data_IF_774966201489
#
_entry.id   IF_774966201489
#
_cell.length_a   1.000
_cell.length_b   1.000
_cell.length_c   1.000
_cell.angle_alpha   90.00
_cell.angle_beta   90.00
_cell.angle_gamma   90.00
#
_symmetry.space_group_name_H-M   'P 1'
#
loop_
_entity.id
_entity.type
_entity.pdbx_description
1 polymer ?
#
# COMPACT_ATOMS: atom_id res chain seq x y z
N UNK A 1 -33.46 2.90 -15.65
CA UNK A 1 -32.75 3.54 -14.39
C UNK A 1 -32.31 2.74 -13.31
N UNK A 2 -33.35 1.94 -13.02
CA UNK A 2 -33.43 0.96 -11.72
C UNK A 2 -31.99 -0.05 -11.65
N UNK A 3 -31.75 -0.87 -12.85
CA UNK A 3 -30.80 -1.77 -13.28
C UNK A 3 -29.11 -0.61 -13.43
N UNK A 4 -29.30 0.58 -13.79
CA UNK A 4 -27.61 1.51 -13.66
C UNK A 4 -27.87 1.40 -11.77
N UNK A 5 -28.51 2.31 -11.24
CA UNK A 5 -28.30 2.07 -9.70
C UNK A 5 -28.22 1.33 -8.96
N UNK A 6 -28.68 0.09 -8.91
CA UNK A 6 -27.82 -1.53 -8.70
C UNK A 6 -26.69 -1.46 -9.01
N UNK A 7 -25.95 -1.47 -10.32
CA UNK A 7 -24.47 -1.73 -10.39
C UNK A 7 -23.58 -0.37 -9.87
N UNK A 8 -24.21 0.80 -9.89
CA UNK A 8 -23.65 1.87 -9.30
C UNK A 8 -23.63 1.44 -7.58
N UNK A 9 -24.11 0.80 -6.91
CA UNK A 9 -24.38 0.36 -5.30
C UNK A 9 -23.25 -0.47 -5.71
N UNK A 10 -23.25 -1.76 -6.11
CA UNK A 10 -22.49 -2.57 -6.28
C UNK A 10 -21.12 -1.93 -6.72
N UNK A 11 -20.50 -1.24 -7.45
CA UNK A 11 -19.59 -0.42 -7.66
C UNK A 11 -19.04 -0.21 -6.46
N UNK A 12 -19.52 0.95 -6.06
CA UNK A 12 -19.23 1.36 -4.09
C UNK A 12 -18.86 0.68 -3.42
N UNK A 13 -19.74 -0.40 -3.15
CA UNK A 13 -19.12 -1.66 -2.37
C UNK A 13 -17.37 -2.32 -2.43
N UNK A 14 -17.83 -2.17 -3.91
CA UNK A 14 -16.28 -3.14 -4.47
C UNK A 14 -15.13 -1.82 -4.32
N UNK A 15 -15.23 -0.89 -4.85
CA UNK A 15 -14.52 0.19 -4.42
C UNK A 15 -14.08 0.38 -2.99
N UNK A 16 -15.04 0.56 -1.74
CA UNK A 16 -14.95 0.80 -1.01
C UNK A 16 -14.45 -0.57 -0.12
N UNK A 17 -14.50 -1.77 -1.14
CA UNK A 17 -13.47 -3.29 -0.89
C UNK A 17 -11.60 -2.48 -0.66
N UNK A 18 -11.76 -2.39 -2.31
CA UNK A 18 -10.61 -2.28 -2.44
C UNK A 18 -9.66 -1.15 -2.18
N UNK A 19 -10.40 -0.07 -1.44
CA UNK A 19 -9.72 0.65 -0.51
C UNK A 19 -9.42 0.30 0.93
N UNK A 20 -10.27 -0.66 1.43
CA UNK A 20 -9.70 -1.30 3.02
C UNK A 20 -8.90 -2.29 2.35
N UNK A 21 -8.95 -2.78 1.19
CA UNK A 21 -7.24 -3.57 1.16
C UNK A 21 -6.10 -2.49 1.14
N UNK A 22 -6.23 -1.38 0.37
CA UNK A 22 -5.12 0.04 0.06
C UNK A 22 -4.29 -0.20 1.58
N UNK A 23 -5.74 0.20 2.46
CA UNK A 23 -5.66 0.84 3.79
C UNK A 23 -4.92 0.30 4.93
N UNK A 24 -5.06 -1.43 4.86
CA UNK A 24 -4.72 -2.44 5.44
C UNK A 24 -2.90 -2.54 4.88
N UNK A 25 -2.60 -2.39 3.95
CA UNK A 25 -1.04 -3.01 2.83
C UNK A 25 -0.91 -1.42 3.56
N UNK A 26 -1.21 -0.49 3.92
CA UNK A 26 -0.56 0.58 3.99
C UNK A 26 0.00 0.69 5.37
N UNK A 27 -1.07 0.66 5.89
CA UNK A 27 -0.78 0.21 7.75
C UNK A 27 0.50 -0.61 8.41
N UNK A 28 0.41 -2.01 7.48
CA UNK A 28 1.01 -3.19 8.05
C UNK A 28 2.57 -2.78 7.40
N UNK A 29 2.71 -1.37 6.00
CA UNK A 29 3.65 -1.32 5.69
C UNK A 29 4.39 -0.08 6.44
N UNK A 30 3.66 0.53 7.18
CA UNK A 30 4.31 1.78 8.27
C UNK A 30 4.72 1.17 9.35
N UNK A 31 3.44 0.42 9.78
CA UNK A 31 4.18 -0.27 11.14
C UNK A 31 5.57 -1.32 11.03
N UNK A 32 5.59 -2.35 9.99
CA UNK A 32 7.16 -2.91 9.64
C UNK A 32 8.60 -1.72 9.27
N UNK A 33 7.68 -0.48 9.19
CA UNK A 33 8.91 0.97 8.71
C UNK A 33 9.17 1.07 9.88
N UNK A 34 8.28 1.14 11.51
CA UNK A 34 8.54 1.50 12.99
C UNK A 34 9.40 0.82 12.85
N UNK A 35 9.21 -0.53 12.84
CA UNK A 35 9.79 -1.80 13.35
C UNK A 35 11.48 -1.70 12.90
N UNK A 36 11.19 -1.99 11.76
CA UNK A 36 12.70 -1.62 11.13
C UNK A 36 13.54 -0.30 11.95
N UNK A 37 13.20 0.84 11.76
CA UNK A 37 13.55 2.01 12.39
C UNK A 37 14.15 1.74 14.09
N UNK A 38 13.10 0.96 14.94
CA UNK A 38 13.58 0.56 16.01
C UNK A 38 14.70 -0.05 16.31
N UNK A 39 14.66 -1.34 15.63
CA UNK A 39 15.83 -2.41 15.24
C UNK A 39 17.18 -1.38 14.82
N UNK A 40 17.21 -0.48 13.98
CA UNK A 40 18.29 0.82 13.90
C UNK A 40 18.70 1.58 14.76
N UNK A 41 17.92 2.04 15.48
CA UNK A 41 17.81 2.64 16.57
C UNK A 41 19.12 1.55 17.44
N UNK A 42 18.56 0.90 18.00
CA UNK A 42 19.30 -0.70 18.90
C UNK A 42 20.33 -0.66 18.71
N UNK A 43 20.94 -0.74 17.14
CA UNK A 43 21.93 -0.95 16.61
C UNK A 43 22.83 0.40 16.38
N UNK A 44 22.64 1.43 16.13
CA UNK A 44 23.46 2.12 16.36
C UNK A 44 23.96 2.63 18.03
N UNK A 45 22.95 2.52 18.69
CA UNK A 45 23.63 2.43 20.28
C UNK A 45 24.70 1.49 20.89
N UNK A 46 24.14 0.50 20.17
CA UNK A 46 25.34 -1.11 19.89
C UNK A 46 26.62 -0.48 19.50
N UNK A 47 26.50 -0.35 18.20
CA UNK A 47 27.72 0.60 17.48
C UNK A 47 28.34 1.88 18.34
N UNK A 48 28.00 2.61 19.05
CA UNK A 48 28.50 3.84 19.49
C UNK A 48 29.32 3.19 20.80
N UNK A 49 28.07 2.00 21.88
CA UNK A 49 29.06 1.58 22.69
C UNK A 49 30.56 0.80 22.47
N UNK A 50 29.97 -0.08 21.04
CA UNK A 50 31.85 -0.71 20.65
C UNK A 50 32.99 0.62 20.35
N UNK A 51 32.54 1.55 19.50
CA UNK A 51 33.40 2.52 19.33
C UNK A 51 33.95 3.52 20.79
N UNK A 52 33.04 3.54 21.53
CA UNK A 52 33.40 4.35 23.40
C UNK A 52 34.64 3.11 23.62
N UNK A 53 34.13 2.31 23.70
CA UNK A 53 35.25 0.92 23.77
C UNK A 53 36.27 0.98 23.33
N UNK A 54 36.43 0.98 22.51
CA UNK A 54 37.42 0.59 20.98
C UNK A 54 38.03 2.55 21.66
N UNK A 55 37.92 3.68 21.65
CA UNK A 55 38.19 4.91 22.42
C UNK A 55 38.90 5.01 23.64
N UNK A 56 38.21 4.27 24.55
CA UNK A 56 39.26 4.09 25.70
C UNK A 56 40.30 3.31 25.77
N UNK A 57 40.48 1.49 25.23
CA UNK A 57 41.39 1.32 25.16
C UNK A 57 42.23 1.90 24.46
N UNK A 58 42.11 2.62 23.27
CA UNK A 58 43.25 3.25 22.88
C UNK A 58 44.03 4.31 23.50
N UNK A 59 42.77 4.84 24.00
CA UNK A 59 43.50 6.18 24.69
C UNK A 59 44.26 5.19 25.73
N UNK A 60 43.65 4.48 26.55
CA UNK A 60 44.97 3.62 27.32
C UNK A 60 46.35 3.28 27.07
N UNK A 61 46.57 2.91 25.08
CA UNK A 61 47.59 2.46 24.64
C UNK A 61 48.46 3.79 24.30
N UNK A 62 47.53 4.84 24.11
CA UNK A 62 48.66 6.26 23.96
C UNK A 62 48.60 6.52 25.20
N UNK A 63 48.78 6.90 26.81
CA UNK A 63 49.74 7.07 27.13
C UNK A 63 50.31 5.89 27.81
N UNK A 64 50.18 4.68 27.26
CA UNK A 64 51.54 4.00 27.65
C UNK A 64 52.38 4.00 26.01
N UNK A 65 52.54 5.18 25.35
CA UNK A 65 52.96 5.50 24.24
C UNK A 65 52.90 4.13 23.15
N UNK A 66 52.01 3.17 23.17
CA UNK A 66 51.89 2.20 21.83
C UNK A 66 50.68 2.80 20.89
N UNK A 67 50.11 3.96 21.10
CA UNK A 67 49.23 4.49 20.27
C UNK A 67 49.49 5.73 19.47
N UNK A 68 49.03 6.03 18.59
CA UNK A 68 49.49 7.40 18.29
C UNK A 68 48.15 8.00 18.69
N UNK A 69 48.22 9.89 19.04
CA UNK A 69 47.34 10.68 18.57
C UNK A 69 46.54 10.79 17.48
N UNK A 70 46.70 10.53 16.28
CA UNK A 70 46.19 10.57 14.83
C UNK A 70 44.88 9.07 15.29
N UNK A 71 45.31 7.91 16.40
CA UNK A 71 44.46 7.06 15.97
C UNK A 71 43.53 7.36 16.59
N UNK A 72 43.17 7.67 17.68
CA UNK A 72 42.31 8.38 18.89
C UNK A 72 41.34 9.02 18.12
N UNK A 73 42.17 10.80 17.75
CA UNK A 73 40.99 11.25 17.04
C UNK A 73 40.53 10.43 15.80
N UNK A 74 40.85 9.85 14.82
CA UNK A 74 39.85 8.91 14.01
C UNK A 74 39.06 8.43 14.49
N UNK A 75 39.00 7.38 15.57
CA UNK A 75 37.73 6.96 16.83
C UNK A 75 36.79 8.14 16.72
N UNK A 76 37.28 9.32 17.50
CA UNK A 76 36.21 10.48 17.97
C UNK A 76 35.42 10.62 16.92
N UNK A 77 36.58 11.04 15.34
CA UNK A 77 35.34 11.09 14.17
C UNK A 77 34.59 10.29 13.90
N UNK A 78 34.86 8.95 14.01
CA UNK A 78 33.80 7.89 13.75
C UNK A 78 32.98 8.08 15.05
N UNK A 79 33.34 7.96 16.13
CA UNK A 79 31.99 8.09 17.31
C UNK A 79 31.26 9.49 16.99
N UNK A 80 31.60 11.08 16.57
CA UNK A 80 30.58 11.96 16.28
C UNK A 80 30.16 11.35 15.37
N UNK A 81 30.34 11.00 13.89
CA UNK A 81 29.66 10.41 12.87
C UNK A 81 28.45 9.40 13.02
N UNK A 82 28.78 8.51 14.23
CA UNK A 82 27.91 7.41 14.50
C UNK A 82 26.59 8.04 15.43
N UNK A 83 27.04 9.39 16.48
CA UNK A 83 25.63 10.29 16.99
C UNK A 83 25.18 10.77 16.21
N UNK A 84 25.54 11.57 15.19
CA UNK A 84 24.94 12.26 14.35
C UNK A 84 24.26 11.41 13.71
N UNK A 85 24.20 10.09 13.26
CA UNK A 85 23.44 8.92 12.91
C UNK A 85 22.37 8.35 13.55
N UNK A 86 22.95 8.21 14.59
CA UNK A 86 21.92 8.04 15.75
C UNK A 86 20.51 9.27 16.10
N UNK A 87 21.11 10.37 16.09
CA UNK A 87 19.87 11.23 16.02
C UNK A 87 19.27 11.58 14.62
N UNK A 88 19.72 11.03 13.58
CA UNK A 88 19.05 11.09 12.20
C UNK A 88 18.07 9.40 12.23
N UNK A 89 18.43 8.74 13.08
CA UNK A 89 17.16 7.42 13.28
C UNK A 89 16.15 7.88 14.01
N UNK A 90 16.69 8.81 15.50
CA UNK A 90 15.69 8.82 16.03
C UNK A 90 14.64 9.79 15.99
N UNK A 91 15.05 10.82 14.73
CA UNK A 91 14.18 11.78 13.80
C UNK A 91 12.99 11.31 13.22
N UNK A 92 13.88 9.63 12.16
CA UNK A 92 13.21 9.06 11.42
C UNK A 92 11.96 8.16 12.33
N UNK A 93 12.60 7.61 13.46
CA UNK A 93 11.40 6.53 14.35
C UNK A 93 10.30 7.72 14.40
N UNK A 94 10.76 8.97 15.11
CA UNK A 94 9.19 9.68 15.69
C UNK A 94 8.75 9.92 14.18
N UNK A 95 8.82 10.98 12.89
CA UNK A 95 8.34 11.01 11.70
C UNK A 95 7.25 9.66 11.85
N UNK A 96 8.36 8.30 11.58
CA UNK A 96 7.35 6.99 11.02
C UNK A 96 6.40 7.05 11.90
N UNK A 97 6.24 6.57 13.13
CA UNK A 97 5.12 6.73 14.48
C UNK A 97 4.46 7.91 13.89
N UNK A 98 4.57 8.81 13.78
CA UNK A 98 3.40 9.85 13.42
C UNK A 98 2.61 9.76 12.06
N UNK A 99 3.67 8.96 11.23
CA UNK A 99 2.69 8.52 9.58
C UNK A 99 1.95 7.37 10.05
N UNK A 100 2.44 6.42 10.69
CA UNK A 100 1.77 5.14 11.46
C UNK A 100 0.29 6.05 12.31
N UNK A 101 0.32 6.50 13.06
CA UNK A 101 -0.69 7.67 13.85
C UNK A 101 -1.58 8.29 12.84
N UNK A 102 -1.24 8.74 11.69
CA UNK A 102 -1.58 9.15 10.95
C UNK A 102 -2.77 8.63 10.30
N UNK A 103 -2.24 7.38 9.96
CA UNK A 103 -2.92 6.36 9.06
C UNK A 103 -4.21 5.54 9.35
N UNK A 104 -3.47 5.23 11.13
CA UNK A 104 -4.68 4.74 12.06
C UNK A 104 -5.61 5.64 12.29
N UNK A 105 -5.61 7.09 12.16
CA UNK A 105 -6.30 8.14 12.47
C UNK A 105 -6.20 8.47 13.90
N UNK A 106 -5.23 8.71 14.52
CA UNK A 106 -4.70 8.91 15.76
C UNK A 106 -4.45 10.16 15.76
N UNK A 107 -4.23 10.99 16.69
CA UNK A 107 -3.54 12.45 17.14
C UNK A 107 -2.21 11.77 16.63
N UNK A 108 -1.28 12.63 16.19
CA UNK A 108 0.35 12.79 15.99
C UNK A 108 0.91 12.11 16.75
N UNK A 109 0.40 12.82 18.17
CA UNK A 109 1.63 12.79 19.24
C UNK A 109 0.65 11.76 20.09
N UNK A 110 -0.01 10.85 19.39
CA UNK A 110 -0.61 9.69 19.93
C UNK A 110 1.07 8.62 20.72
N UNK A 111 1.44 8.27 21.70
CA UNK A 111 2.12 7.05 22.02
C UNK A 111 1.59 5.78 21.37
N UNK A 112 2.30 5.44 20.73
CA UNK A 112 2.15 3.88 20.10
C UNK A 112 3.35 3.19 20.91
N UNK A 113 2.69 2.28 21.57
CA UNK A 113 4.14 1.08 21.92
C UNK A 113 3.34 -0.26 20.99
N UNK A 114 4.78 -0.72 20.39
CA UNK A 114 4.35 -1.47 19.36
C UNK A 114 5.45 -2.60 19.99
N UNK A 115 4.73 -4.25 19.99
CA UNK A 115 5.46 -4.99 20.20
C UNK A 115 6.55 -5.65 19.17
N UNK A 116 7.47 -5.70 20.08
CA UNK A 116 8.78 -6.19 19.42
C UNK A 116 9.15 -7.25 18.36
N UNK A 117 8.46 -7.74 17.35
CA UNK A 117 8.32 -8.62 16.26
C UNK A 117 9.37 -9.10 15.72
N UNK A 118 10.48 -8.30 15.33
CA UNK A 118 11.79 -8.52 14.80
C UNK A 118 12.14 -9.96 15.34
N UNK A 119 12.34 -10.15 16.14
CA UNK A 119 13.04 -11.73 16.33
C UNK A 119 11.97 -12.83 16.47
N UNK A 120 10.41 -12.49 15.35
CA UNK A 120 9.44 -13.82 15.57
C UNK A 120 9.48 -14.00 13.95
N UNK A 121 10.49 -13.82 13.11
CA UNK A 121 10.76 -14.78 11.98
C UNK A 121 10.40 -15.66 11.57
N UNK A 122 9.58 -16.03 11.93
CA UNK A 122 9.40 -17.74 11.02
C UNK A 122 9.15 -17.62 9.77
N UNK A 123 9.62 -17.99 8.77
CA UNK A 123 9.63 -17.87 7.43
C UNK A 123 7.99 -18.30 7.19
N UNK A 124 7.15 -17.13 6.71
CA UNK A 124 5.70 -17.08 6.76
C UNK A 124 5.47 -18.06 5.15
N UNK A 125 4.55 -18.60 5.48
CA UNK A 125 4.13 -19.76 4.48
C UNK A 125 4.17 -18.69 3.42
N UNK A 126 5.20 -19.22 2.16
CA UNK A 126 4.71 -18.83 0.92
C UNK A 126 3.48 -18.83 0.32
N UNK A 127 2.44 -17.90 -0.17
CA UNK A 127 1.45 -18.26 -0.45
C UNK A 127 1.64 -19.17 -2.13
N UNK A 128 0.38 -19.49 -2.05
CA UNK A 128 0.37 -21.13 -3.02
C UNK A 128 0.89 -20.51 -4.73
N UNK A 129 1.72 -20.13 -5.45
CA UNK A 129 2.05 -19.76 -6.49
C UNK A 129 1.73 -19.90 -7.33
N UNK A 130 0.60 -20.84 -7.45
CA UNK A 130 0.19 -21.98 -8.62
C UNK A 130 -0.96 -21.86 -8.96
N UNK A 131 -1.56 -20.49 -8.30
CA UNK A 131 -3.23 -19.83 -8.70
C UNK A 131 -2.99 -19.88 -10.40
N UNK A 132 -4.19 -20.01 -10.98
CA UNK A 132 -4.30 -20.40 -12.25
C UNK A 132 -5.14 -18.37 -12.69
N UNK A 133 -4.71 -17.54 -13.43
CA UNK A 133 -4.51 -15.83 -13.30
C UNK A 133 -6.11 -15.62 -13.12
N UNK A 134 -6.84 -16.86 -13.97
CA UNK A 134 -8.61 -16.17 -13.63
C UNK A 134 -9.41 -16.73 -12.38
N UNK A 135 -8.54 -17.37 -11.42
CA UNK A 135 -8.81 -17.11 -9.63
C UNK A 135 -8.34 -16.54 -8.77
N UNK A 136 -7.03 -15.79 -9.48
CA UNK A 136 -6.44 -14.15 -8.71
C UNK A 136 -7.52 -13.08 -9.21
N UNK A 137 -8.04 -12.56 -10.27
CA UNK A 137 -8.71 -12.10 -11.17
C UNK A 137 -10.21 -12.11 -10.66
N UNK A 138 -10.80 -13.71 -9.80
CA UNK A 138 -11.97 -13.59 -9.35
C UNK A 138 -12.13 -13.30 -8.04
N UNK A 139 -10.75 -13.07 -7.61
CA UNK A 139 -10.89 -12.18 -5.80
C UNK A 139 -10.63 -11.28 -6.01
N UNK A 140 -10.36 -10.08 -6.88
CA UNK A 140 -9.32 -9.18 -6.85
C UNK A 140 -10.88 -8.04 -7.08
N UNK A 141 -10.76 -7.16 -5.75
CA UNK A 141 -11.98 -5.94 -6.13
C UNK A 141 -11.89 -5.04 -6.56
N UNK A 142 -10.47 -4.79 -7.22
CA UNK A 142 -10.19 -3.67 -8.48
C UNK A 142 -10.54 -4.46 -9.47
N UNK A 143 -10.15 -5.59 -10.43
CA UNK A 143 -10.53 -5.99 -11.23
C UNK A 143 -12.00 -6.18 -11.40
N UNK A 144 -12.66 -6.57 -10.17
CA UNK A 144 -14.41 -6.55 -10.26
C UNK A 144 -15.05 -5.36 -10.49
N UNK A 145 -14.55 -4.26 -10.09
CA UNK A 145 -14.86 -2.77 -10.28
C UNK A 145 -14.86 -2.50 -11.64
N UNK A 146 -13.75 -2.55 -12.53
CA UNK A 146 -13.75 -2.44 -13.99
C UNK A 146 -14.89 -3.42 -14.62
N UNK A 147 -15.16 -4.83 -13.98
CA UNK A 147 -16.33 -5.53 -14.87
C UNK A 147 -17.48 -4.59 -14.63
N UNK A 148 -17.67 -4.15 -13.30
CA UNK A 148 -18.94 -3.50 -13.11
C UNK A 148 -19.39 -2.29 -13.56
N UNK A 149 -18.20 -1.14 -14.02
CA UNK A 149 -17.47 -0.50 -15.25
C UNK A 149 -18.12 -0.51 -16.60
N UNK A 150 -17.35 -1.60 -17.19
CA UNK A 150 -18.39 -2.07 -18.74
C UNK A 150 -19.73 -2.79 -18.48
N UNK A 151 -20.37 -3.05 -17.17
CA UNK A 151 -21.70 -3.31 -16.85
C UNK A 151 -22.61 -2.09 -17.35
N UNK A 152 -22.05 -1.04 -16.48
CA UNK A 152 -22.61 0.16 -16.13
C UNK A 152 -22.67 0.81 -17.70
N UNK A 153 -21.68 1.27 -18.78
CA UNK A 153 -21.40 1.46 -19.63
C UNK A 153 -22.45 0.56 -21.03
N UNK A 154 -22.56 -0.68 -20.89
CA UNK A 154 -23.57 -1.39 -21.42
C UNK A 154 -24.85 -1.01 -21.13
N UNK A 155 -25.47 -0.25 -20.15
CA UNK A 155 -26.76 0.03 -20.21
C UNK A 155 -27.25 1.24 -20.44
N UNK A 156 -25.76 2.17 -20.07
CA UNK A 156 -25.87 3.44 -20.47
C UNK A 156 -26.13 3.35 -22.65
N UNK A 157 -25.53 2.47 -23.06
CA UNK A 157 -25.83 2.09 -24.11
C UNK A 157 -27.14 1.70 -24.92
N UNK A 158 -27.85 0.49 -23.89
CA UNK A 158 -29.40 0.44 -23.83
C UNK A 158 -30.02 1.63 -23.48
N UNK A 159 -29.25 2.51 -22.46
CA UNK A 159 -30.28 3.79 -22.44
C UNK A 159 -30.61 4.76 -23.66
N UNK A 160 -29.16 5.14 -24.33
CA UNK A 160 -29.12 5.69 -25.76
C UNK A 160 -29.96 5.04 -26.55
N UNK A 161 -29.92 3.47 -26.51
CA UNK A 161 -31.24 2.99 -28.03
C UNK A 161 -32.52 3.35 -27.76
N UNK A 162 -32.63 3.34 -26.29
CA UNK A 162 -34.50 3.51 -25.79
C UNK A 162 -34.82 4.94 -26.23
N UNK A 163 -33.89 6.11 -25.93
CA UNK A 163 -34.42 6.90 -26.72
C UNK A 163 -34.31 7.49 -28.38
N UNK A 164 -34.40 6.50 -29.14
CA UNK A 164 -34.94 6.18 -30.55
C UNK A 164 -35.93 5.30 -30.36
N UNK A 165 -36.66 4.58 -29.13
CA UNK A 165 -37.79 3.83 -29.29
C UNK A 165 -39.06 4.43 -28.89
N UNK A 166 -40.09 4.58 -29.38
CA UNK A 166 -41.62 5.05 -28.32
C UNK A 166 -41.37 4.86 -26.80
N UNK A 167 -41.52 5.75 -26.45
CA UNK A 167 -41.31 6.08 -24.68
C UNK A 167 -43.29 6.02 -24.58
N UNK A 168 -43.32 5.55 -23.37
CA UNK A 168 -45.00 5.37 -22.77
C UNK A 168 -44.88 5.70 -21.32
N UNK A 169 -45.76 7.08 -20.94
CA UNK A 169 -45.77 7.93 -19.80
C UNK A 169 -47.09 7.82 -19.05
N UNK A 170 -47.26 7.23 -18.00
CA UNK A 170 -48.49 7.39 -17.45
C UNK A 170 -48.20 8.45 -16.39
N UNK A 171 -49.23 9.39 -16.74
CA UNK A 171 -49.48 10.65 -15.47
C UNK A 171 -50.87 10.43 -15.39
N UNK A 172 -50.62 10.87 -13.81
CA UNK A 172 -51.97 11.18 -12.98
C UNK A 172 -51.57 12.81 -12.13
N UNK A 173 -52.49 13.91 -11.96
CA UNK A 173 -52.69 15.18 -11.38
C UNK A 173 -54.04 15.11 -11.14
N UNK A 174 -54.04 15.77 -9.86
CA UNK A 174 -55.02 16.34 -9.37
C UNK A 174 -54.58 18.04 -9.10
N UNK A 175 -55.82 18.65 -9.93
CA UNK A 175 -55.40 20.18 -9.97
C UNK A 175 -56.98 20.69 -9.31
N UNK A 176 -56.09 21.95 -8.35
CA UNK A 176 -57.14 22.58 -7.53
C UNK A 176 -57.11 24.02 -8.28
N UNK A 177 -58.52 24.28 -8.57
CA UNK A 177 -58.07 25.24 -9.25
C UNK A 177 -59.55 26.44 -8.98
N UNK A 178 -59.65 27.85 -9.02
CA UNK A 178 -60.98 28.32 -9.05
C UNK A 178 -60.46 29.85 -10.43
N UNK A 179 -61.47 29.88 -11.20
CA UNK A 179 -62.31 28.76 -11.51
C UNK A 179 -62.28 27.46 -12.23
N UNK A 180 -62.84 26.64 -11.74
CA UNK A 180 -62.84 25.76 -12.18
C UNK A 180 -62.92 24.90 -13.14
N UNK A 181 -61.80 24.60 -14.08
CA UNK A 181 -62.15 24.73 -15.71
C UNK A 181 -62.69 23.03 -16.06
N UNK A 182 -63.22 21.87 -15.15
CA UNK A 182 -63.37 20.93 -15.57
C UNK A 182 -64.87 20.68 -15.16
N UNK A 183 -65.55 21.82 -14.23
CA UNK A 183 -66.69 21.55 -14.00
C UNK A 183 -68.24 23.39 -14.48
N UNK A 184 -67.34 23.65 -15.69
CA UNK A 184 -68.23 24.52 -16.22
C UNK A 184 -68.14 26.39 -15.52
N UNK A 185 -66.43 26.16 -15.49
CA UNK A 185 -66.17 27.56 -15.08
C UNK A 185 -67.07 28.21 -13.91
N UNK A 186 -67.56 27.09 -12.83
CA UNK A 186 -68.13 27.43 -11.38
C UNK A 186 -66.62 28.02 -10.62
N UNK A 187 -67.34 28.99 -10.25
CA UNK A 187 -66.08 30.18 -9.62
C UNK A 187 -66.03 29.96 -8.31
N UNK A 188 -65.44 28.74 -8.21
CA UNK A 188 -65.07 27.93 -6.48
C UNK A 188 -63.94 27.26 -6.77
N UNK A 189 -63.10 27.02 -5.97
CA UNK A 189 -62.09 26.27 -5.40
C UNK A 189 -62.56 24.69 -5.57
N UNK A 190 -62.36 24.28 -6.45
CA UNK A 190 -62.46 22.44 -6.34
C UNK A 190 -61.63 21.87 -7.18
N UNK A 191 -61.75 20.53 -6.99
CA UNK A 191 -60.42 19.52 -7.07
C UNK A 191 -60.68 18.58 -8.71
N UNK A 192 -60.03 18.41 -9.67
CA UNK A 192 -60.12 17.34 -10.57
C UNK A 192 -59.04 16.27 -10.38
N UNK A 193 -59.73 15.55 -10.49
CA UNK A 193 -58.45 14.38 -10.99
C UNK A 193 -58.52 13.84 -12.38
N UNK A 194 -57.39 13.92 -13.15
CA UNK A 194 -56.87 13.77 -14.34
C UNK A 194 -56.13 12.27 -14.36
N UNK A 195 -56.28 11.11 -15.35
CA UNK A 195 -55.34 10.33 -15.48
C UNK A 195 -55.61 9.88 -16.97
N UNK A 196 -54.00 10.13 -17.41
CA UNK A 196 -54.02 9.94 -18.84
C UNK A 196 -52.95 8.96 -19.33
N UNK A 197 -52.56 8.96 -20.38
CA UNK A 197 -51.59 7.94 -20.81
C UNK A 197 -51.18 8.64 -22.45
N UNK A 198 -49.58 8.89 -22.11
CA UNK A 198 -49.38 9.98 -23.03
C UNK A 198 -47.73 8.86 -23.92
N UNK A 199 -48.09 8.94 -25.48
CA UNK A 199 -46.85 8.09 -25.69
C UNK A 199 -46.38 9.28 -26.90
N UNK A 200 -45.28 9.07 -26.33
CA UNK A 200 -43.92 10.14 -27.22
C UNK A 200 -43.22 8.62 -28.37
N UNK A 201 -43.28 9.40 -29.46
CA UNK A 201 -42.45 8.51 -30.85
C UNK A 201 -41.43 9.50 -31.80
N UNK A 202 -40.30 9.18 -31.57
CA UNK A 202 -39.05 10.27 -31.75
C UNK A 202 -38.94 9.77 -33.20
N UNK A 203 -39.45 10.73 -33.88
CA UNK A 203 -39.48 10.13 -35.75
C UNK A 203 -38.34 10.75 -36.61
N UNK A 204 -38.00 12.02 -35.77
CA UNK A 204 -36.77 12.76 -37.06
C UNK A 204 -35.96 13.68 -35.98
N UNK A 205 -34.63 13.52 -35.57
CA UNK A 205 -33.74 14.18 -34.82
C UNK A 205 -32.36 13.97 -35.38
N UNK A 206 -32.47 14.53 -36.68
CA UNK A 206 -31.16 14.79 -37.79
C UNK A 206 -29.75 13.76 -37.55
N UNK A 207 -30.11 12.73 -37.12
CA UNK A 207 -29.30 11.97 -36.74
C UNK A 207 -28.57 11.93 -35.32
N UNK A 208 -29.43 12.96 -34.40
CA UNK A 208 -28.89 12.78 -33.02
C UNK A 208 -28.91 12.33 -31.95
N UNK A 209 -30.07 11.18 -32.05
CA UNK A 209 -30.11 9.80 -31.25
C UNK A 209 -29.18 8.68 -31.77
N UNK A 210 -28.83 8.66 -32.85
CA UNK A 210 -28.19 7.82 -33.33
C UNK A 210 -26.45 7.91 -32.97
N UNK A 211 -26.14 9.07 -33.28
CA UNK A 211 -24.75 9.88 -33.13
C UNK A 211 -24.64 9.49 -31.65
N UNK A 212 -25.95 9.66 -30.85
CA UNK A 212 -25.37 8.96 -29.02
C UNK A 212 -25.26 7.78 -28.76
N UNK A 213 -26.04 7.17 -29.52
CA UNK A 213 -25.87 5.61 -29.51
C UNK A 213 -24.45 5.34 -30.26
N UNK A 214 -24.05 5.96 -31.26
CA UNK A 214 -22.82 5.34 -31.39
C UNK A 214 -21.85 5.91 -30.61
N UNK A 215 -21.66 6.80 -29.76
CA UNK A 215 -20.79 7.29 -28.71
C UNK A 215 -20.99 6.31 -27.65
N UNK A 216 -21.85 5.87 -27.44
CA UNK A 216 -22.58 5.20 -26.07
C UNK A 216 -21.70 3.56 -26.33
N UNK A 217 -21.95 2.92 -27.51
CA UNK A 217 -21.12 1.95 -27.93
C UNK A 217 -19.36 2.30 -27.77
N UNK A 218 -19.37 2.79 -28.49
CA UNK A 218 -17.96 3.46 -28.53
C UNK A 218 -17.04 3.59 -26.78
N UNK A 219 -17.66 3.92 -26.23
CA UNK A 219 -17.59 3.81 -24.70
C UNK A 219 -18.19 2.91 -24.27
N UNK A 220 -18.80 1.63 -24.41
CA UNK A 220 -18.71 0.51 -24.16
C UNK A 220 -17.14 -0.43 -24.74
N UNK A 221 -16.66 0.17 -25.77
CA UNK A 221 -15.30 -0.57 -26.50
C UNK A 221 -14.17 -0.29 -25.46
N UNK A 222 -13.91 0.87 -25.28
CA UNK A 222 -13.34 1.87 -24.53
C UNK A 222 -12.84 0.93 -22.95
N UNK A 223 -14.23 0.68 -22.35
CA UNK A 223 -14.19 0.20 -21.11
C UNK A 223 -13.99 -1.13 -21.37
N UNK A 224 -14.10 -2.11 -22.53
CA UNK A 224 -13.74 -3.14 -22.21
C UNK A 224 -12.33 -3.53 -22.41
N UNK A 225 -11.23 -2.66 -23.17
CA UNK A 225 -10.62 -2.67 -23.83
C UNK A 225 -9.53 -2.14 -22.46
N UNK A 226 -10.01 -1.41 -21.70
CA UNK A 226 -9.04 -0.89 -20.34
C UNK A 226 -9.53 -2.12 -19.46
N UNK A 227 -10.76 -2.87 -19.43
CA UNK A 227 -10.51 -4.28 -18.58
C UNK A 227 -9.61 -5.06 -18.66
N UNK A 228 -8.92 -5.21 -19.98
CA UNK A 228 -8.14 -6.22 -21.02
C UNK A 228 -6.78 -5.95 -20.55
N UNK A 229 -6.61 -4.79 -20.84
CA UNK A 229 -5.41 -3.96 -20.55
C UNK A 229 -5.37 -3.92 -18.58
N UNK A 230 -6.35 -3.99 -17.57
CA UNK A 230 -6.32 -3.89 -16.03
C UNK A 230 -5.75 -5.72 -16.03
N UNK A 231 -6.21 -6.49 -16.92
CA UNK A 231 -6.06 -7.90 -17.04
C UNK A 231 -4.41 -8.46 -16.99
N UNK A 232 -4.10 -7.87 -18.31
CA UNK A 232 -2.43 -7.90 -18.49
C UNK A 232 -1.66 -7.29 -17.22
N UNK A 233 -2.06 -6.00 -16.99
CA UNK A 233 -1.31 -5.05 -15.91
C UNK A 233 -1.36 -6.20 -14.55
N UNK A 234 -2.82 -7.20 -14.09
CA UNK A 234 -1.95 -7.59 -13.24
C UNK A 234 -1.68 -8.98 -13.33
N UNK A 235 -1.44 -9.73 -14.66
CA UNK A 235 -0.59 -10.68 -14.97
C UNK A 235 0.84 -10.12 -14.37
N UNK A 236 1.33 -9.07 -14.95
CA UNK A 236 2.35 -8.34 -15.00
C UNK A 236 2.96 -8.02 -13.25
N UNK A 237 1.75 -7.85 -12.25
CA UNK A 237 1.80 -7.31 -11.04
C UNK A 237 2.17 -8.60 -10.27
N UNK A 238 1.42 -9.98 -10.73
CA UNK A 238 1.42 -11.22 -9.77
C UNK A 238 2.94 -11.50 -10.19
N UNK A 239 3.54 -11.18 -11.68
CA UNK A 239 4.27 -11.78 -11.64
C UNK A 239 6.04 -11.05 -10.80
N UNK A 240 5.36 -9.85 -10.94
CA UNK A 240 6.68 -9.07 -10.48
C UNK A 240 6.61 -9.18 -8.99
N UNK A 241 5.01 -9.03 -8.06
CA UNK A 241 5.49 -9.73 -6.61
C UNK A 241 5.94 -11.11 -6.17
N UNK A 242 5.89 -11.67 -7.52
CA UNK A 242 6.44 -12.70 -7.09
C UNK A 242 8.10 -13.40 -7.06
N UNK A 243 8.46 -12.43 -8.36
CA UNK A 243 9.97 -12.61 -8.78
C UNK A 243 10.96 -11.65 -7.43
N UNK A 244 10.14 -10.81 -7.12
CA UNK A 244 10.31 -10.06 -5.66
C UNK A 244 10.49 -10.67 -4.71
N UNK A 245 9.22 -11.78 -4.38
CA UNK A 245 9.12 -12.14 -3.10
C UNK A 245 10.55 -13.33 -2.97
N UNK A 246 10.82 -13.78 -4.14
CA UNK A 246 11.94 -15.04 -4.37
C UNK A 246 13.18 -14.12 -4.17
N UNK A 247 13.65 -12.93 -4.74
CA UNK A 247 14.29 -12.22 -4.21
C UNK A 247 14.77 -11.62 -3.27
N UNK A 248 13.70 -11.45 -2.10
CA UNK A 248 13.83 -10.90 -1.04
C UNK A 248 14.16 -12.18 -0.35
N UNK A 249 13.95 -13.34 -0.54
CA UNK A 249 14.26 -14.96 -0.05
C UNK A 249 15.43 -15.46 -0.06
N UNK A 250 16.18 -14.78 -0.78
CA UNK A 250 17.75 -14.74 -1.35
C UNK A 250 18.50 -14.05 -0.68
N UNK A 251 18.01 -12.71 -0.84
CA UNK A 251 19.14 -11.41 0.00
C UNK A 251 18.81 -12.17 1.42
N UNK A 252 17.71 -12.55 2.04
CA UNK A 252 17.67 -12.75 3.88
C UNK A 252 18.87 -14.13 3.80
N UNK A 253 19.10 -15.12 2.79
CA UNK A 253 19.98 -16.35 3.27
C UNK A 253 20.97 -15.46 3.42
N UNK A 254 21.61 -14.62 1.82
CA UNK A 254 22.84 -14.00 1.96
C UNK A 254 22.93 -12.90 2.90
N UNK A 255 22.03 -12.14 3.62
CA UNK A 255 22.17 -11.56 4.48
C UNK A 255 22.64 -12.03 5.70
N UNK A 256 22.54 -13.13 6.35
CA UNK A 256 22.24 -13.79 7.36
C UNK A 256 23.71 -14.38 7.39
N UNK A 257 24.06 -15.03 6.24
CA UNK A 257 25.74 -15.15 6.31
C UNK A 257 26.53 -14.58 5.99
N UNK A 258 26.38 -13.38 5.73
CA UNK A 258 27.39 -12.07 5.70
C UNK A 258 27.53 -11.37 7.17
N UNK A 259 26.49 -11.66 7.94
CA UNK A 259 26.26 -11.14 9.14
C UNK A 259 27.43 -12.37 9.40
N UNK A 260 26.75 -13.27 9.66
CA UNK A 260 27.62 -14.47 10.53
C UNK A 260 29.22 -14.20 10.31
N UNK A 261 29.62 -13.86 9.18
CA UNK A 261 30.76 -13.96 8.64
C UNK A 261 31.72 -12.55 9.34
N UNK A 262 30.70 -11.25 9.45
CA UNK A 262 31.41 -9.90 10.04
C UNK A 262 31.26 -10.17 11.61
N UNK A 263 30.71 -10.70 12.05
CA UNK A 263 30.78 -11.19 13.49
C UNK A 263 32.21 -12.03 13.57
N UNK A 264 32.20 -12.84 12.75
CA UNK A 264 33.48 -13.58 13.28
C UNK A 264 34.66 -12.69 12.78
N UNK A 265 34.94 -12.07 11.53
CA UNK A 265 35.88 -11.11 11.58
C UNK A 265 35.91 -10.23 12.50
N UNK A 266 34.88 -9.25 13.36
CA UNK A 266 35.08 -8.72 14.01
C UNK A 266 35.81 -9.00 15.76
N UNK A 267 35.01 -10.06 15.87
CA UNK A 267 35.54 -10.76 16.96
C UNK A 267 37.28 -11.58 16.54
N UNK A 268 37.90 -12.23 15.37
CA UNK A 268 39.09 -11.85 15.94
C UNK A 268 40.11 -10.37 15.42
N UNK A 269 39.66 -9.67 14.66
CA UNK A 269 39.93 -8.00 14.46
C UNK A 269 39.92 -7.55 16.18
N UNK A 270 39.22 -7.66 17.02
CA UNK A 270 38.92 -7.10 18.57
C UNK A 270 40.35 -8.13 19.22
N UNK A 271 40.42 -9.69 18.87
CA UNK A 271 41.35 -10.08 19.45
C UNK A 271 42.19 -9.94 19.22
N UNK A 272 43.03 -9.58 18.10
CA UNK A 272 44.52 -9.50 17.14
C UNK A 272 44.99 -7.93 17.51
N UNK A 273 43.69 -7.22 18.01
CA UNK A 273 44.17 -5.69 18.34
C UNK A 273 44.46 -5.80 20.12
N UNK A 274 44.54 -6.55 20.55
CA UNK A 274 44.41 -6.38 21.98
C UNK A 274 45.72 -7.08 22.13
N UNK A 275 46.04 -7.89 21.61
CA UNK A 275 47.63 -8.89 20.72
C UNK A 275 48.67 -7.48 20.63
N UNK A 276 48.09 -6.85 20.12
CA UNK A 276 49.32 -5.87 19.34
C UNK A 276 49.24 -6.32 17.51
N UNK A 277 48.72 -7.19 17.22
CA UNK A 277 48.79 -7.87 15.95
C UNK A 277 48.33 -6.89 14.59
N UNK A 278 47.88 -6.35 14.96
CA UNK A 278 46.72 -5.04 14.11
C UNK A 278 46.62 -3.76 14.74
N UNK A 279 46.78 -2.72 13.70
CA UNK A 279 46.31 -1.34 14.21
C UNK A 279 44.92 -1.40 14.66
N UNK A 280 44.44 -0.40 15.24
CA UNK A 280 42.59 0.33 15.43
C UNK A 280 42.16 0.54 14.21
N UNK A 281 42.67 0.81 13.36
CA UNK A 281 42.15 0.96 11.74
C UNK A 281 41.07 -0.09 11.55
N UNK A 282 41.75 -1.05 11.58
CA UNK A 282 41.32 -2.58 10.85
C UNK A 282 40.21 -3.08 12.17
N UNK A 283 40.33 -2.60 13.43
CA UNK A 283 39.17 -2.91 14.35
C UNK A 283 37.77 -2.50 13.83
N UNK A 284 38.38 -0.58 13.40
CA UNK A 284 37.13 0.28 12.80
C UNK A 284 36.60 -0.08 11.74
N UNK A 285 37.14 -1.10 10.74
CA UNK A 285 37.42 -1.54 9.70
C UNK A 285 36.00 -2.81 9.66
N UNK A 286 36.29 -3.59 10.50
CA UNK A 286 35.60 -4.81 10.94
C UNK A 286 34.16 -4.50 11.72
N UNK A 287 34.39 -3.22 12.72
CA UNK A 287 32.96 -2.69 13.10
C UNK A 287 32.41 -2.17 12.54
N UNK A 288 32.93 -1.29 11.18
CA UNK A 288 32.08 -0.98 9.92
C UNK A 288 31.18 -2.22 9.33
N UNK A 289 31.73 -3.28 8.53
CA UNK A 289 31.60 -4.03 7.93
C UNK A 289 30.28 -4.81 8.77
N UNK A 290 30.45 -4.96 10.13
CA UNK A 290 29.61 -5.55 11.19
C UNK A 290 28.00 -4.76 11.33
N UNK A 291 28.13 -3.08 11.44
CA UNK A 291 27.24 -2.81 11.21
C UNK A 291 26.63 -2.53 9.63
N UNK A 292 27.62 -2.19 9.11
CA UNK A 292 26.39 -3.02 7.55
C UNK A 292 25.75 -4.23 7.32
N UNK A 293 26.59 -4.92 7.77
CA UNK A 293 25.83 -6.31 7.58
C UNK A 293 24.75 -6.21 8.28
N UNK A 294 24.85 -5.76 9.72
CA UNK A 294 23.58 -6.26 11.10
C UNK A 294 22.61 -5.21 10.54
N UNK A 295 22.91 -4.15 9.46
CA UNK A 295 21.74 -3.43 8.83
C UNK A 295 21.02 -3.95 7.84
N UNK A 296 22.06 -4.61 6.97
CA UNK A 296 21.75 -5.48 5.61
C UNK A 296 20.55 -6.52 6.27
N UNK A 297 20.86 -7.15 6.97
CA UNK A 297 20.09 -8.17 7.48
C UNK A 297 18.97 -7.43 8.13
N UNK A 298 18.61 -6.34 8.94
CA UNK A 298 17.18 -6.09 9.43
C UNK A 298 16.34 -5.39 8.22
N UNK A 299 16.83 -5.13 7.39
CA UNK A 299 16.15 -4.56 6.02
C UNK A 299 16.23 -5.76 4.98
N UNK A 300 16.75 -6.79 5.16
CA UNK A 300 16.06 -8.13 4.35
C UNK A 300 15.02 -8.84 5.42
N UNK A 301 15.11 -8.87 6.58
CA UNK A 301 14.33 -9.60 7.14
C UNK A 301 12.89 -8.62 7.02
N UNK A 302 13.00 -7.35 6.85
CA UNK A 302 11.78 -6.36 6.62
C UNK A 302 11.40 -6.46 5.32
N UNK A 303 11.91 -6.49 3.95
CA UNK A 303 11.54 -6.68 3.13
C UNK A 303 11.07 -7.66 2.60
N UNK A 304 11.52 -9.10 3.13
CA UNK A 304 10.29 -10.50 3.33
C UNK A 304 8.95 -10.18 3.86
N UNK A 305 8.69 -9.61 4.71
CA UNK A 305 7.64 -9.07 4.95
C UNK A 305 6.49 -8.33 4.38
N UNK A 306 7.30 -7.41 3.81
CA UNK A 306 6.49 -6.68 2.56
C UNK A 306 6.64 -7.35 1.41
N UNK A 307 7.21 -8.02 0.99
CA UNK A 307 7.29 -8.53 -0.29
C UNK A 307 5.89 -9.82 0.24
N UNK A 308 5.95 -10.36 0.97
CA UNK A 308 5.11 -11.54 1.19
C UNK A 308 3.70 -10.89 1.40
N UNK A 309 3.62 -9.75 1.97
CA UNK A 309 2.16 -8.86 1.90
C UNK A 309 2.26 -8.17 0.43
N UNK A 310 2.41 -7.94 -0.25
CA UNK A 310 2.19 -7.27 -1.74
C UNK A 310 2.01 -8.36 -2.32
N UNK A 311 2.28 -9.45 -2.02
CA UNK A 311 2.32 -10.78 -3.21
C UNK A 311 0.49 -11.03 -2.84
N UNK A 312 0.43 -11.44 -1.44
CA UNK A 312 -0.85 -11.52 -1.18
C UNK A 312 -1.87 -10.33 -1.27
N UNK A 313 -1.52 -9.50 -1.64
CA UNK A 313 -2.40 -8.28 -2.64
C UNK A 313 -2.71 -8.67 -3.84
N UNK A 314 -1.50 -9.09 -4.58
CA UNK A 314 -1.68 -9.17 -5.75
C UNK A 314 -2.39 -10.39 -6.46
N UNK A 315 -2.18 -11.59 -5.62
CA UNK A 315 -3.29 -12.53 -5.46
C UNK A 315 -4.41 -12.59 -4.88
N UNK A 316 -4.79 -11.13 -4.42
CA UNK A 316 -6.11 -11.16 -3.85
C UNK A 316 -6.61 -12.22 -2.25
N UNK A 317 -5.58 -12.89 -1.91
CA UNK A 317 -5.37 -13.55 -0.83
C UNK A 317 -5.69 -12.83 0.07
N UNK A 318 -4.76 -11.37 0.53
CA UNK A 318 -5.51 -10.82 1.44
C UNK A 318 -6.83 -11.04 2.76
N UNK A 319 -6.25 -11.39 3.45
CA UNK A 319 -7.21 -11.76 4.56
C UNK A 319 -7.12 -10.64 5.70
N UNK A 320 -8.24 -10.52 6.06
CA UNK A 320 -8.56 -9.12 6.99
C UNK A 320 -10.02 -9.46 7.62
N UNK A 321 -9.82 -9.51 9.69
CA UNK A 321 -10.60 -9.99 9.84
C UNK A 321 -11.96 -8.80 10.19
N UNK A 322 -13.39 -9.03 9.41
CA UNK A 322 -13.92 -8.68 9.06
C UNK A 322 -14.80 -8.16 10.80
N UNK A 323 -14.64 -9.10 11.72
CA UNK A 323 -15.29 -9.08 12.96
C UNK A 323 -14.57 -8.79 14.49
N UNK A 324 -14.11 -7.18 14.38
CA UNK A 324 -13.53 -6.52 15.67
C UNK A 324 -14.53 -5.05 15.52
#
# INVERSE_FOLDING_TARGET
>A
MNRLSKFSQKLATTLLDHETEEVICAVDAAYWQVISLSAKHKLALSYITLLDSLRINVNAMLNQGVATKADLLNIEVKLNQAQVDLARVENASTLALMDLAKICGLDLNTTLLLPNELSATSLLPQPNINDSLNHVLARRPDYHALELGVKMRQQQERIALSEMLPNVAMVGAYTFSNPNMFDGFSKRFDGAFSIGAMVTIPIWHWGGNYNKYRIAKTNVNIAKLSLDEARDNIALQVSQATHKAQEAQKTLIAATTLLDKANENLRIAMISFKEGVIPSSDVMEAQTAWLSAQSQLIDAKIEVRLCNLYLSKALGTLQYDTNS
#
